data_IF_897190423902
#
_entry.id   IF_897190423902
#
_cell.length_a   1.000
_cell.length_b   1.000
_cell.length_c   1.000
_cell.angle_alpha   90.00
_cell.angle_beta   90.00
_cell.angle_gamma   90.00
#
_symmetry.space_group_name_H-M   'P 1'
#
loop_
_entity.id
_entity.type
_entity.pdbx_description
1 polymer ?
#
# COMPACT_ATOMS: atom_id res chain seq x y z
N UNK A 1 20.81 1.68 1.51
CA UNK A 1 19.83 1.37 2.34
C UNK A 1 19.85 0.89 3.35
N UNK A 2 18.15 1.89 4.10
CA UNK A 2 18.00 1.77 5.05
C UNK A 2 16.25 0.87 5.27
N UNK A 3 16.57 0.37 6.56
CA UNK A 3 15.46 -0.90 6.65
C UNK A 3 15.00 -0.66 7.76
N UNK A 4 13.35 -0.28 8.04
CA UNK A 4 12.59 -0.21 9.00
C UNK A 4 11.69 -1.38 9.46
N UNK A 5 11.56 -2.30 10.36
CA UNK A 5 10.60 -3.24 10.92
C UNK A 5 10.16 -3.20 11.83
N UNK A 6 8.52 -3.56 11.41
CA UNK A 6 7.38 -3.20 11.79
C UNK A 6 7.15 -4.40 12.99
N UNK A 7 6.82 -4.93 13.96
CA UNK A 7 6.01 -5.83 14.64
C UNK A 7 4.62 -5.35 14.48
N UNK A 8 3.59 -6.39 14.67
CA UNK A 8 2.23 -5.95 15.14
C UNK A 8 1.73 -4.99 15.52
N UNK A 9 3.38 -5.00 16.77
CA UNK A 9 2.94 -4.13 18.33
C UNK A 9 3.12 -2.36 17.76
N UNK A 10 4.04 -2.62 16.50
CA UNK A 10 4.65 -1.17 16.08
C UNK A 10 3.90 -0.73 15.03
N UNK A 11 2.97 -1.35 14.36
CA UNK A 11 2.05 -1.15 12.91
C UNK A 11 1.61 0.89 13.58
N UNK A 12 1.15 0.59 14.74
CA UNK A 12 0.81 2.37 14.57
C UNK A 12 1.63 3.18 14.81
N UNK A 13 3.29 2.75 14.45
CA UNK A 13 4.09 4.31 13.99
C UNK A 13 4.55 4.18 12.92
N UNK A 14 3.99 3.00 11.81
CA UNK A 14 3.95 3.27 10.56
C UNK A 14 3.80 4.93 9.96
N UNK A 15 4.62 5.14 8.88
CA UNK A 15 4.64 6.54 8.23
C UNK A 15 2.93 6.05 7.39
N UNK A 16 2.53 6.61 7.25
CA UNK A 16 0.80 6.81 6.09
C UNK A 16 1.04 6.72 4.60
N UNK A 17 2.01 7.35 4.35
CA UNK A 17 2.69 7.71 2.83
C UNK A 17 1.46 8.42 2.09
N UNK A 18 0.67 8.97 2.85
CA UNK A 18 -0.30 10.13 2.59
C UNK A 18 0.01 11.24 1.39
N UNK A 19 -0.84 11.10 0.33
CA UNK A 19 -0.10 12.11 -1.05
C UNK A 19 1.04 11.41 -1.64
N UNK A 20 1.55 10.25 -1.35
CA UNK A 20 2.60 9.70 -2.05
C UNK A 20 2.07 8.82 -3.45
N UNK A 21 2.73 8.77 -4.25
CA UNK A 21 2.19 8.33 -5.61
C UNK A 21 3.10 6.78 -5.39
N UNK A 22 2.24 5.89 -5.42
CA UNK A 22 2.45 4.18 -5.88
C UNK A 22 2.87 4.07 -6.75
N UNK A 23 3.64 3.15 -7.58
CA UNK A 23 4.12 3.05 -8.81
C UNK A 23 4.12 1.76 -9.32
N UNK A 24 3.94 1.11 -8.49
CA UNK A 24 3.88 -0.47 -8.70
C UNK A 24 2.97 -1.19 -7.13
N UNK A 25 2.32 -2.07 -7.47
CA UNK A 25 1.52 -3.05 -6.30
C UNK A 25 2.24 -4.19 -7.15
N UNK A 26 2.59 -5.45 -6.33
CA UNK A 26 2.57 -6.71 -6.83
C UNK A 26 2.89 -7.50 -5.15
N UNK A 27 2.59 -8.52 -5.98
CA UNK A 27 1.97 -9.64 -4.70
C UNK A 27 2.72 -11.23 -5.10
N UNK A 28 3.40 -11.61 -4.16
CA UNK A 28 4.48 -13.03 -4.87
C UNK A 28 4.35 -13.58 -3.55
N UNK A 29 4.48 -14.96 -3.20
CA UNK A 29 4.41 -15.64 -2.25
C UNK A 29 3.56 -15.12 -0.87
N UNK A 30 2.73 -14.43 -0.41
CA UNK A 30 2.02 -13.98 0.46
C UNK A 30 2.80 -12.52 0.66
N UNK A 31 3.46 -12.18 -0.46
CA UNK A 31 4.04 -11.17 0.22
C UNK A 31 3.37 -10.24 -0.48
N UNK A 32 3.04 -8.67 -0.25
CA UNK A 32 2.51 -7.77 -0.84
C UNK A 32 3.87 -6.33 -1.00
N UNK A 33 4.75 -6.24 -2.22
CA UNK A 33 5.25 -4.99 -2.54
C UNK A 33 4.34 -4.02 -3.02
N UNK A 34 4.89 -2.25 -2.05
CA UNK A 34 4.24 -1.40 -3.27
C UNK A 34 5.77 -0.49 -3.06
N UNK A 35 5.93 -0.02 -4.07
CA UNK A 35 7.07 0.78 -4.47
C UNK A 35 6.32 2.84 -4.73
N UNK A 36 7.00 3.21 -3.83
CA UNK A 36 6.44 4.81 -4.55
C UNK A 36 8.11 5.58 -4.78
N UNK A 37 7.85 5.51 -5.77
CA UNK A 37 8.77 6.49 -6.32
C UNK A 37 8.85 8.18 -6.50
N UNK A 38 9.93 8.64 -6.52
CA UNK A 38 9.93 10.19 -6.89
C UNK A 38 9.56 10.56 -5.38
N UNK A 39 10.13 10.17 -4.71
CA UNK A 39 9.27 11.04 -3.25
C UNK A 39 9.60 12.37 -3.08
N UNK A 40 8.47 13.24 -2.57
CA UNK A 40 8.68 14.60 -2.47
C UNK A 40 9.23 15.08 -1.50
N UNK A 41 10.30 16.06 -1.13
CA UNK A 41 10.53 16.60 -0.39
C UNK A 41 9.94 16.97 1.12
N UNK A 42 8.38 16.76 0.62
CA UNK A 42 7.98 17.22 1.63
C UNK A 42 7.00 15.82 2.93
N UNK A 43 7.95 14.76 2.38
CA UNK A 43 7.30 13.47 2.99
C UNK A 43 8.01 13.35 4.57
N UNK A 44 7.13 13.98 5.11
CA UNK A 44 7.97 13.60 7.04
C UNK A 44 7.28 11.95 7.31
N UNK A 45 8.76 11.75 8.05
CA UNK A 45 8.68 10.25 8.69
C UNK A 45 7.55 10.65 10.33
N UNK A 46 6.95 9.79 10.77
CA UNK A 46 6.29 9.59 12.32
C UNK A 46 7.61 10.10 13.12
N UNK A 47 8.61 10.14 12.83
CA UNK A 47 9.57 11.49 14.18
C UNK A 47 9.71 12.89 14.08
N UNK A 48 9.12 12.42 12.58
CA UNK A 48 9.29 14.23 12.49
C UNK A 48 10.41 14.81 11.22
N UNK A 49 11.17 13.82 10.84
CA UNK A 49 12.06 13.80 10.35
C UNK A 49 11.54 13.87 8.62
N UNK A 50 11.94 14.63 7.99
CA UNK A 50 11.78 14.59 6.44
C UNK A 50 12.33 13.44 6.00
N UNK A 51 11.92 12.83 4.34
CA UNK A 51 12.16 11.66 4.49
C UNK A 51 13.50 12.60 2.66
N UNK A 52 13.48 13.52 2.71
CA UNK A 52 14.10 13.82 1.59
C UNK A 52 15.33 13.45 1.15
N UNK A 53 16.04 12.69 1.73
CA UNK A 53 17.13 11.88 0.98
C UNK A 53 16.98 10.69 0.13
N UNK A 54 15.72 9.78 0.53
CA UNK A 54 15.34 9.17 0.18
C UNK A 54 14.43 8.94 -1.38
N UNK A 55 14.48 8.47 -2.26
CA UNK A 55 13.87 8.59 -3.46
C UNK A 55 13.01 7.51 -4.09
N UNK A 56 12.98 6.63 -3.08
CA UNK A 56 12.43 5.31 -3.20
C UNK A 56 12.09 4.32 -2.39
N UNK A 57 10.75 4.38 -2.11
CA UNK A 57 10.40 3.65 -0.74
C UNK A 57 9.92 2.47 -1.31
N UNK A 58 9.94 0.68 -0.75
CA UNK A 58 9.52 0.07 -0.99
C UNK A 58 8.74 -0.86 -0.39
N UNK A 59 7.93 -0.88 0.11
CA UNK A 59 7.13 -1.00 1.26
C UNK A 59 6.66 -3.04 1.24
N UNK A 60 6.87 -3.37 2.22
CA UNK A 60 6.95 -5.36 1.61
C UNK A 60 5.76 -5.68 3.18
N UNK A 61 4.73 -5.70 2.53
CA UNK A 61 3.78 -6.52 3.94
C UNK A 61 3.61 -8.20 3.87
N UNK A 62 3.98 -8.77 4.88
CA UNK A 62 4.31 -9.97 4.78
C UNK A 62 2.36 -10.51 5.74
N UNK A 63 2.54 -11.05 4.38
CA UNK A 63 0.84 -11.57 4.78
C UNK A 63 0.54 -12.76 5.82
N UNK A 64 -0.54 -12.96 6.60
CA UNK A 64 -0.58 -14.02 7.47
C UNK A 64 -1.50 -14.81 6.40
N UNK A 65 -3.05 -14.52 6.63
CA UNK A 65 -3.91 -15.48 6.12
C UNK A 65 -4.75 -15.03 4.75
N UNK A 66 -5.01 -13.56 5.00
CA UNK A 66 -5.90 -12.79 3.84
C UNK A 66 -5.32 -11.31 3.42
N UNK A 67 -5.69 -11.45 1.92
CA UNK A 67 -5.44 -9.89 1.79
C UNK A 67 -6.57 -9.69 0.30
N UNK A 68 -7.34 -9.22 0.63
CA UNK A 68 -8.46 -8.23 -0.48
C UNK A 68 -8.36 -7.07 -0.79
N UNK A 69 -8.57 -6.88 -1.88
CA UNK A 69 -8.59 -5.97 -2.83
C UNK A 69 -10.23 -5.43 -2.75
N UNK A 70 -11.02 -4.79 -2.31
CA UNK A 70 -12.18 -3.79 -2.88
C UNK A 70 -11.91 -2.31 -4.14
N UNK A 71 -12.53 -2.62 -5.35
CA UNK A 71 -12.27 -1.20 -6.28
C UNK A 71 -13.92 -0.51 -5.72
N UNK A 72 -13.78 0.39 -5.75
CA UNK A 72 -14.84 1.49 -6.13
C UNK A 72 -14.97 2.37 -7.26
N UNK A 73 -16.16 2.23 -7.32
CA UNK A 73 -16.42 3.19 -8.80
C UNK A 73 -18.22 3.30 -8.76
N UNK A 74 -18.27 4.59 -8.10
CA UNK A 74 -19.81 5.16 -7.53
C UNK A 74 -20.61 4.18 -7.23
N UNK A 75 -21.94 3.98 -7.04
CA UNK A 75 -21.96 2.55 -6.12
C UNK A 75 -21.99 1.85 -6.77
N UNK A 76 -20.84 1.05 -7.30
CA UNK A 76 -20.39 -0.35 -8.11
C UNK A 76 -18.95 -0.84 -7.39
N UNK A 77 -18.93 -1.61 -6.54
CA UNK A 77 -17.85 -2.49 -6.24
C UNK A 77 -17.43 -3.66 -6.95
N UNK A 78 -16.01 -3.63 -6.87
CA UNK A 78 -15.75 -5.23 -7.58
C UNK A 78 -14.52 -5.58 -6.24
N UNK A 79 -14.76 -6.90 -6.09
CA UNK A 79 -13.58 -7.62 -4.66
C UNK A 79 -12.89 -8.51 -5.96
N UNK A 80 -11.53 -8.54 -5.12
CA UNK A 80 -10.69 -9.73 -5.74
C UNK A 80 -9.57 -10.04 -4.55
N UNK A 81 -9.76 -11.70 -4.26
CA UNK A 81 -8.61 -12.30 -3.36
C UNK A 81 -7.27 -11.88 -3.87
N UNK A 82 -6.56 -11.29 -3.59
CA UNK A 82 -5.34 -10.91 -4.15
C UNK A 82 -4.56 -12.05 -4.09
N UNK A 83 -4.57 -12.92 -2.85
CA UNK A 83 -3.90 -14.55 -3.15
C UNK A 83 -4.04 -15.02 -4.06
N UNK A 84 -5.06 -15.53 -4.06
CA UNK A 84 -5.74 -16.15 -5.65
C UNK A 84 -6.14 -16.00 -6.55
N UNK A 85 -6.24 -14.54 -6.64
CA UNK A 85 -6.63 -13.93 -7.89
C UNK A 85 -5.74 -12.58 -8.49
N UNK A 86 -4.75 -13.05 -8.30
CA UNK A 86 -3.66 -11.56 -8.44
C UNK A 86 -3.64 -11.01 -9.87
N UNK A 87 -3.98 -12.26 -10.58
CA UNK A 87 -4.35 -11.34 -12.33
C UNK A 87 -5.54 -10.71 -12.38
N UNK A 88 -6.46 -11.00 -11.88
CA UNK A 88 -7.42 -9.91 -12.15
C UNK A 88 -7.12 -8.79 -11.32
N UNK A 89 -6.03 -8.37 -10.64
CA UNK A 89 -5.95 -7.34 -9.34
C UNK A 89 -5.36 -6.57 -10.95
N UNK A 90 -3.81 -7.20 -10.92
CA UNK A 90 -2.90 -6.69 -12.31
C UNK A 90 -3.95 -6.31 -13.38
N UNK A 91 -4.71 -7.01 -14.62
CA UNK A 91 -5.37 -6.64 -15.38
C UNK A 91 -5.91 -5.14 -15.00
N UNK A 92 -6.89 -4.65 -13.54
CA UNK A 92 -7.38 -3.90 -13.11
C UNK A 92 -6.74 -2.25 -13.01
N UNK A 93 -5.81 -2.49 -12.35
CA UNK A 93 -4.52 -1.70 -12.63
C UNK A 93 -3.49 -1.85 -13.92
N UNK A 94 -2.93 -2.32 -14.51
CA UNK A 94 -2.03 -1.92 -15.66
C UNK A 94 -2.05 -0.80 -16.21
N UNK A 95 -0.95 0.06 -16.12
CA UNK A 95 -0.83 0.53 -16.69
C UNK A 95 -1.39 2.23 -15.66
N UNK A 96 -1.95 2.15 -14.50
CA UNK A 96 -2.22 3.15 -13.66
C UNK A 96 -0.98 3.58 -12.53
N UNK A 97 -1.01 4.64 -12.00
CA UNK A 97 -0.46 5.11 -10.52
C UNK A 97 -1.62 5.14 -9.68
N UNK A 98 -0.95 5.28 -8.49
CA UNK A 98 -2.10 5.46 -7.57
C UNK A 98 -1.89 6.31 -6.72
N UNK A 99 -2.30 7.30 -6.26
CA UNK A 99 -2.02 7.94 -4.75
C UNK A 99 -2.30 7.12 -3.70
N UNK A 100 -1.59 7.14 -2.64
CA UNK A 100 -1.93 6.89 -1.42
C UNK A 100 -2.87 7.69 -0.50
N UNK A 101 -4.06 7.91 -0.03
CA UNK A 101 -4.76 8.67 1.06
C UNK A 101 -4.83 8.52 2.22
N UNK A 102 -4.67 7.51 2.43
CA UNK A 102 -4.82 6.99 4.34
C UNK A 102 -4.58 5.66 4.63
N UNK A 103 -3.95 5.07 5.64
CA UNK A 103 -3.90 3.93 6.31
C UNK A 103 -4.92 3.98 7.42
N UNK A 104 -5.47 2.57 7.75
CA UNK A 104 -5.83 2.47 9.20
C UNK A 104 -5.44 0.71 9.42
N UNK A 105 -5.47 0.89 11.13
CA UNK A 105 -5.64 -0.03 11.31
C UNK A 105 -6.62 -0.28 12.75
N UNK A 106 -7.22 -1.16 12.50
CA UNK A 106 -8.33 -1.65 13.35
C UNK A 106 -8.45 -2.16 14.62
N UNK A 107 -9.01 -2.52 15.68
CA UNK A 107 -7.95 -3.04 17.15
C UNK A 107 -8.18 -4.64 17.21
N UNK A 108 -8.36 -4.92 15.76
CA UNK A 108 -7.87 -6.83 16.05
C UNK A 108 -6.47 -6.75 14.78
N UNK A 109 -5.85 -5.95 14.34
CA UNK A 109 -4.80 -5.84 13.57
C UNK A 109 -4.82 -6.06 12.06
N UNK A 110 -6.33 -5.42 11.38
CA UNK A 110 -6.07 -5.27 10.34
C UNK A 110 -5.50 -4.37 9.88
N UNK A 111 -4.90 -4.16 8.64
CA UNK A 111 -4.84 -3.02 7.80
C UNK A 111 -5.11 -2.95 6.53
N UNK A 112 -5.76 -1.68 6.40
CA UNK A 112 -6.71 -1.37 5.35
C UNK A 112 -5.40 0.08 4.85
N UNK A 113 -5.52 -0.39 3.44
CA UNK A 113 -4.83 0.79 2.56
C UNK A 113 -6.06 1.48 1.84
N UNK A 114 -4.93 2.85 1.28
CA UNK A 114 -6.48 3.21 0.17
C UNK A 114 -5.70 4.02 -0.72
N UNK A 115 -6.48 4.31 -1.70
CA UNK A 115 -5.77 4.19 -3.05
C UNK A 115 -6.59 4.73 -4.16
N UNK A 116 -6.49 6.30 -4.51
CA UNK A 116 -7.22 6.49 -5.63
C UNK A 116 -6.24 6.69 -6.99
N UNK A 117 -7.27 5.80 -7.91
CA UNK A 117 -6.52 5.36 -9.19
C UNK A 117 -6.54 6.80 -10.11
N UNK A 118 -5.50 6.90 -10.61
CA UNK A 118 -4.76 8.32 -11.23
C UNK A 118 -5.86 8.32 -12.57
N UNK A 119 -6.04 7.16 -13.23
CA UNK A 119 -5.97 7.02 -14.51
C UNK A 119 -7.43 7.21 -14.83
N UNK A 120 -8.36 7.79 -15.83
CA UNK A 120 -10.09 8.17 -15.88
C UNK A 120 -10.37 6.90 -16.57
N UNK A 121 -10.11 5.98 -16.90
CA UNK A 121 -11.05 4.54 -17.19
C UNK A 121 -11.28 3.54 -16.54
N UNK A 122 -10.52 3.49 -15.51
CA UNK A 122 -10.84 2.49 -14.21
C UNK A 122 -11.64 2.92 -13.09
N UNK A 123 -11.81 2.20 -12.51
CA UNK A 123 -12.22 2.01 -11.01
C UNK A 123 -11.64 3.40 -10.17
N UNK A 124 -12.26 4.33 -9.54
CA UNK A 124 -11.49 5.69 -8.89
C UNK A 124 -10.78 5.37 -7.52
N UNK A 125 -10.94 4.34 -7.11
CA UNK A 125 -10.27 4.01 -5.89
C UNK A 125 -10.19 2.63 -5.93
N UNK A 126 -9.85 2.30 -4.45
CA UNK A 126 -9.46 0.72 -4.49
C UNK A 126 -9.03 0.75 -2.65
N UNK A 127 -10.00 -0.11 -2.22
CA UNK A 127 -8.96 -0.41 -0.38
C UNK A 127 -8.02 -1.78 -0.50
N UNK A 128 -6.90 -1.99 -0.10
CA UNK A 128 -6.33 -3.53 0.51
C UNK A 128 -6.39 -3.35 1.82
N UNK A 129 -7.34 -4.93 1.98
CA UNK A 129 -7.48 -5.06 3.23
C UNK A 129 -6.52 -6.80 3.79
N UNK A 130 -5.34 -6.48 4.67
CA UNK A 130 -4.62 -7.51 4.70
C UNK A 130 -4.82 -7.99 6.44
N UNK A 131 -4.22 -8.94 7.19
CA UNK A 131 -3.66 -9.33 8.27
C UNK A 131 -2.52 -9.83 7.99
N UNK A 132 -1.39 -8.61 8.20
CA UNK A 132 0.50 -8.34 7.99
C UNK A 132 0.61 -9.24 9.27
N UNK A 133 1.93 -10.03 9.32
CA UNK A 133 2.62 -10.40 9.89
C UNK A 133 3.69 -9.84 10.22
N UNK A 134 4.19 -8.43 9.80
CA UNK A 134 5.22 -7.82 9.64
C UNK A 134 4.95 -7.10 8.19
N UNK A 135 5.90 -6.08 8.77
CA UNK A 135 5.71 -4.63 7.25
C UNK A 135 7.42 -4.54 7.28
N UNK A 136 7.65 -4.12 6.27
CA UNK A 136 9.48 -3.54 6.21
C UNK A 136 9.11 -2.74 5.02
N UNK A 137 9.77 -1.58 5.54
CA UNK A 137 10.35 0.13 4.89
C UNK A 137 11.65 -0.49 4.42
N UNK A 138 11.65 -0.41 3.10
CA UNK A 138 12.91 -0.75 2.16
C UNK A 138 13.29 1.14 1.61
N UNK A 139 13.81 1.72 2.51
CA UNK A 139 14.56 3.30 2.02
C UNK A 139 15.36 3.35 1.13
N UNK A 140 15.68 3.81 -0.30
CA UNK A 140 16.85 3.87 -0.81
C UNK A 140 16.73 5.50 -1.50
#
# INVERSE_FOLDING_TARGET
MNLQIYEKDKFVEMDSMHDSIATNISIKDKTLLITYDNLNEGVIGRDGQPYYKSKKLTIEYVIDSYCDVKFFRRNKYKYVDLLEENNKFYKLINGCSFMSYKYAIDSFGEIILFFNILEKNKYWCFEISMDAEKIIYHWE
#
